data_IF_938284461153
#
_entry.id   IF_938284461153
#
_cell.length_a   1.000
_cell.length_b   1.000
_cell.length_c   1.000
_cell.angle_alpha   90.00
_cell.angle_beta   90.00
_cell.angle_gamma   90.00
#
_symmetry.space_group_name_H-M   'P 1'
#
loop_
_entity.id
_entity.type
_entity.pdbx_description
1 polymer ?
#
# COMPACT_ATOMS: atom_id res chain seq x y z
N UNK A 1 -9.21 18.21 -3.64
CA UNK A 1 -8.94 18.35 -2.57
C UNK A 1 -7.67 17.24 -2.75
N UNK A 2 -6.83 17.13 -1.32
CA UNK A 2 -5.07 17.01 -1.42
C UNK A 2 -5.29 15.38 -0.29
N UNK A 3 -4.93 14.23 -0.85
CA UNK A 3 -4.96 13.38 -0.24
C UNK A 3 -3.09 13.21 0.53
N UNK A 4 -3.03 12.87 1.85
CA UNK A 4 -1.78 12.99 2.25
C UNK A 4 -1.64 11.53 2.54
N UNK A 5 -0.41 10.86 2.27
CA UNK A 5 0.22 9.98 3.02
C UNK A 5 1.47 9.71 3.60
N UNK A 6 1.41 9.12 4.60
CA UNK A 6 2.78 9.05 5.42
C UNK A 6 2.94 7.34 5.04
N UNK A 7 4.32 7.36 4.37
CA UNK A 7 4.74 5.98 4.68
C UNK A 7 5.93 5.70 5.75
N UNK A 8 5.72 4.05 5.49
CA UNK A 8 7.27 3.94 6.58
C UNK A 8 6.81 3.48 8.08
N UNK A 9 5.56 3.69 8.12
CA UNK A 9 5.15 3.89 9.76
C UNK A 9 5.50 2.14 9.95
N UNK A 10 6.10 2.02 11.59
CA UNK A 10 6.64 0.69 12.23
C UNK A 10 6.09 1.33 13.79
N UNK A 11 6.54 2.03 14.12
CA UNK A 11 6.44 2.50 15.63
C UNK A 11 5.05 2.72 15.97
N UNK A 12 4.37 1.77 17.51
CA UNK A 12 3.15 2.33 17.94
C UNK A 12 2.80 3.67 18.09
N UNK A 13 3.63 4.68 18.81
CA UNK A 13 3.71 5.82 18.99
C UNK A 13 3.68 6.90 18.16
N UNK A 14 4.39 6.33 17.23
CA UNK A 14 4.49 7.32 15.78
C UNK A 14 3.42 7.18 14.84
N UNK A 15 2.90 5.99 15.27
CA UNK A 15 1.44 5.54 13.93
C UNK A 15 0.53 6.40 14.20
N UNK A 16 0.52 6.26 16.11
CA UNK A 16 -1.05 7.16 16.74
C UNK A 16 -0.80 9.13 17.01
N UNK A 17 0.40 9.51 16.43
CA UNK A 17 0.61 10.52 16.21
C UNK A 17 0.68 10.93 14.97
N UNK A 18 0.87 10.43 13.83
CA UNK A 18 0.80 10.99 12.29
C UNK A 18 -0.59 10.84 12.61
N UNK A 19 -1.10 9.45 12.96
CA UNK A 19 -3.32 9.79 12.91
C UNK A 19 -4.06 10.93 13.17
N UNK A 20 -3.29 11.42 14.23
CA UNK A 20 -3.68 12.77 14.67
C UNK A 20 -3.48 13.87 13.79
N UNK A 21 -2.17 14.42 13.53
CA UNK A 21 -2.22 15.57 12.24
C UNK A 21 -3.06 15.11 11.09
N UNK A 22 -3.90 14.08 11.01
CA UNK A 22 -5.20 14.16 9.96
C UNK A 22 -4.72 13.88 8.21
N UNK A 23 -3.70 12.75 8.45
CA UNK A 23 -3.10 12.33 6.98
C UNK A 23 -4.25 11.26 6.75
N UNK A 24 -4.42 10.91 5.72
CA UNK A 24 -5.61 10.82 4.77
C UNK A 24 -4.90 8.95 4.55
N UNK A 25 -4.08 8.74 4.64
CA UNK A 25 -3.19 7.53 4.81
C UNK A 25 -1.75 7.00 4.99
N UNK A 26 -1.60 5.86 6.10
CA UNK A 26 -0.60 5.72 6.49
C UNK A 26 -0.09 3.93 5.73
N UNK A 27 1.46 4.39 5.23
CA UNK A 27 2.11 3.13 4.59
C UNK A 27 2.60 2.50 5.38
N UNK A 28 2.74 0.91 5.60
CA UNK A 28 3.45 -0.12 5.95
C UNK A 28 4.29 -0.81 5.10
N UNK A 29 5.15 -0.95 4.95
CA UNK A 29 6.07 -1.14 4.23
C UNK A 29 6.51 -3.13 4.53
N UNK A 30 6.51 -3.87 3.89
CA UNK A 30 6.67 -5.28 3.84
C UNK A 30 7.63 -5.70 2.89
N UNK A 31 8.57 -5.07 2.76
CA UNK A 31 9.65 -5.58 1.95
C UNK A 31 10.77 -5.70 2.67
N UNK A 32 11.21 -6.52 3.29
CA UNK A 32 12.23 -7.05 4.05
C UNK A 32 14.13 -5.85 4.00
N UNK A 33 13.71 -5.68 2.23
CA UNK A 33 15.03 -5.24 2.33
C UNK A 33 15.25 -3.54 2.52
N UNK A 34 13.33 -3.18 2.94
CA UNK A 34 13.28 -1.94 3.41
C UNK A 34 14.10 -1.90 4.51
N UNK A 35 14.98 -0.36 5.13
CA UNK A 35 15.18 -0.47 6.30
C UNK A 35 13.85 0.08 7.29
N UNK A 36 12.52 0.47 6.60
CA UNK A 36 11.78 0.94 7.77
C UNK A 36 10.15 -0.94 7.20
N UNK A 37 10.74 -1.72 7.04
CA UNK A 37 10.25 -3.15 7.27
C UNK A 37 9.32 -3.19 8.54
N UNK A 38 8.13 -3.33 8.04
CA UNK A 38 7.70 -4.18 9.94
C UNK A 38 6.93 -5.55 9.76
N UNK A 39 7.61 -5.83 10.49
CA UNK A 39 7.46 -7.56 10.62
C UNK A 39 6.45 -7.89 11.85
N UNK A 40 6.16 -7.30 12.46
CA UNK A 40 4.86 -7.34 13.56
C UNK A 40 4.11 -7.07 13.65
N UNK A 41 2.59 -7.28 13.61
CA UNK A 41 1.02 -6.73 14.14
C UNK A 41 1.24 -5.58 14.62
N UNK A 42 1.04 -4.73 14.13
CA UNK A 42 0.20 -3.39 14.89
C UNK A 42 -1.26 -3.17 15.08
N UNK A 43 -1.56 -3.36 16.43
CA UNK A 43 -2.80 -2.93 16.39
C UNK A 43 -3.83 -1.98 16.26
N UNK A 44 -4.76 -1.27 15.96
CA UNK A 44 -5.12 -0.70 15.06
C UNK A 44 -5.63 0.60 16.34
N UNK A 45 -5.63 1.57 16.33
CA UNK A 45 -5.92 2.40 17.61
C UNK A 45 -7.10 3.06 17.15
N UNK A 46 -8.02 3.69 18.82
CA UNK A 46 -9.02 4.57 18.25
C UNK A 46 -9.06 5.79 17.25
N UNK A 47 -7.43 6.43 17.33
CA UNK A 47 -7.15 7.43 16.64
C UNK A 47 -6.78 7.40 15.09
N UNK A 48 -6.28 5.48 15.12
CA UNK A 48 -5.75 5.78 13.51
C UNK A 48 -7.71 5.16 12.13
N UNK A 49 -8.21 4.51 13.14
CA UNK A 49 -9.57 4.37 12.32
C UNK A 49 -9.60 4.76 11.30
N UNK A 50 -9.89 6.29 11.03
CA UNK A 50 -10.21 6.74 10.11
C UNK A 50 -9.05 7.26 9.09
N UNK A 51 -7.84 6.68 9.42
CA UNK A 51 -6.51 7.17 8.27
C UNK A 51 -6.27 5.80 7.87
N UNK A 52 -6.61 5.56 6.22
CA UNK A 52 -6.72 4.21 5.35
C UNK A 52 -5.24 3.80 5.18
N UNK A 53 -5.35 2.81 5.61
CA UNK A 53 -3.55 1.26 6.26
C UNK A 53 -3.28 0.85 5.18
N UNK A 54 -2.04 1.20 4.47
CA UNK A 54 -1.63 0.69 2.88
C UNK A 54 -0.33 -0.08 3.26
N UNK A 55 -0.94 -1.32 2.77
CA UNK A 55 0.53 -2.06 2.95
C UNK A 55 1.19 -2.04 1.80
N UNK A 56 2.73 -1.46 1.57
CA UNK A 56 3.17 -1.30 0.60
C UNK A 56 4.11 -3.08 0.58
N UNK A 57 3.83 -3.29 -0.69
CA UNK A 57 4.90 -5.03 -1.20
C UNK A 57 5.13 -4.61 -1.81
N UNK A 58 6.68 -5.48 -2.77
CA UNK A 58 7.64 -5.87 -3.76
C UNK A 58 7.20 -7.27 -4.22
N UNK A 59 6.93 -7.79 -5.46
CA UNK A 59 6.84 -8.96 -5.70
C UNK A 59 6.09 -10.04 -4.51
N UNK A 60 5.17 -9.52 -4.08
CA UNK A 60 5.10 -10.69 -3.12
C UNK A 60 3.71 -11.85 -3.41
N UNK A 61 3.78 -12.90 -3.09
CA UNK A 61 2.52 -13.70 -3.12
C UNK A 61 1.51 -13.29 -2.66
N UNK A 62 0.14 -13.68 -3.38
CA UNK A 62 -1.14 -13.31 -3.07
C UNK A 62 -1.25 -13.89 -1.51
N UNK A 63 -1.41 -15.35 -1.42
CA UNK A 63 -1.55 -15.70 -0.03
C UNK A 63 -0.45 -14.53 1.16
N UNK A 64 0.45 -14.06 0.86
CA UNK A 64 1.20 -13.40 1.68
C UNK A 64 0.60 -12.07 2.56
N UNK A 65 0.20 -11.45 1.08
CA UNK A 65 -0.33 -9.84 1.13
C UNK A 65 -2.02 -10.20 1.70
N UNK A 66 -2.65 -11.24 1.47
CA UNK A 66 -3.67 -11.55 2.41
C UNK A 66 -3.31 -11.48 4.26
N UNK A 67 -2.73 -12.43 4.03
CA UNK A 67 -2.31 -12.27 5.72
C UNK A 67 -1.85 -11.17 6.06
N UNK A 68 -1.29 -10.15 5.35
CA UNK A 68 -0.88 -9.09 5.70
C UNK A 68 -2.03 -8.21 5.61
N UNK A 69 -2.83 -8.35 5.08
CA UNK A 69 -4.07 -7.26 5.09
C UNK A 69 -5.26 -8.09 6.64
N UNK A 70 -5.12 -9.21 6.51
CA UNK A 70 -5.80 -9.36 7.91
C UNK A 70 -4.95 -8.87 9.27
N UNK A 71 -3.50 -9.75 9.16
CA UNK A 71 -2.94 -9.23 10.63
C UNK A 71 -2.36 -7.77 10.82
N UNK A 72 -2.76 -7.02 10.02
CA UNK A 72 -2.39 -5.09 10.28
C UNK A 72 -4.07 -3.91 9.78
N UNK A 73 -4.84 -5.16 9.65
CA UNK A 73 -6.37 -4.41 9.12
C UNK A 73 -5.85 -3.36 8.02
N UNK A 74 -5.54 -3.67 6.50
CA UNK A 74 -5.29 -3.17 5.75
C UNK A 74 -6.01 -2.86 5.08
N UNK A 75 -6.82 -1.19 4.42
CA UNK A 75 -7.67 -1.28 3.49
C UNK A 75 -7.02 -1.16 2.26
N UNK A 76 -6.06 -1.07 2.00
CA UNK A 76 -5.20 -0.45 0.69
C UNK A 76 -4.32 -1.70 0.45
N UNK A 77 -3.44 -1.53 -0.76
CA UNK A 77 -2.28 -2.66 -0.73
C UNK A 77 -1.92 -1.52 -1.99
N UNK A 78 -0.10 -1.36 -2.12
CA UNK A 78 0.70 -0.83 -2.68
C UNK A 78 1.67 -1.67 -3.39
N UNK A 79 1.57 -2.01 -4.54
CA UNK A 79 2.24 -2.67 -5.41
C UNK A 79 3.37 -1.92 -6.13
N UNK A 80 4.34 -2.19 -5.66
CA UNK A 80 6.04 -1.72 -5.96
C UNK A 80 6.51 -1.81 -6.08
N UNK A 81 6.77 -3.17 -6.80
CA UNK A 81 7.78 -3.96 -7.94
C UNK A 81 7.14 -4.69 -9.18
N UNK A 82 7.56 -5.15 -9.78
CA UNK A 82 6.93 -6.11 -11.21
C UNK A 82 5.60 -6.32 -11.14
N UNK A 83 5.20 -6.15 -10.52
CA UNK A 83 3.79 -7.10 -10.24
C UNK A 83 3.06 -6.64 -11.78
N UNK A 84 2.46 -7.91 -12.31
CA UNK A 84 1.69 -7.63 -13.57
C UNK A 84 0.23 -7.26 -13.03
N UNK A 85 -0.99 -6.87 -14.27
CA UNK A 85 -2.19 -6.92 -14.17
C UNK A 85 -2.83 -8.16 -13.70
N UNK A 86 -2.64 -8.78 -13.95
CA UNK A 86 -2.90 -10.25 -13.76
C UNK A 86 -2.70 -10.61 -11.93
N UNK A 87 -1.63 -10.23 -11.08
CA UNK A 87 -1.19 -10.49 -10.10
C UNK A 87 -2.57 -9.13 -9.25
N UNK A 88 -2.62 -7.95 -9.38
CA UNK A 88 -3.57 -7.01 -9.72
C UNK A 88 -5.20 -7.34 -9.31
N UNK A 89 -5.72 -8.22 -10.77
CA UNK A 89 -6.42 -8.98 -11.17
C UNK A 89 -6.93 -9.99 -9.69
N UNK A 90 -5.74 -10.45 -9.38
CA UNK A 90 -6.02 -11.90 -8.39
C UNK A 90 -6.01 -11.65 -7.31
N UNK A 91 -5.50 -10.55 -6.48
CA UNK A 91 -5.46 -9.57 -5.30
C UNK A 91 -7.04 -9.37 -5.24
N UNK A 92 -7.61 -8.86 -6.16
CA UNK A 92 -9.02 -8.28 -5.81
C UNK A 92 -10.11 -9.44 -5.74
N UNK A 93 -9.69 -10.86 -6.50
CA UNK A 93 -10.60 -11.88 -6.23
C UNK A 93 -10.70 -12.16 -4.68
N UNK A 94 -9.26 -12.37 -4.22
CA UNK A 94 -8.77 -12.86 -2.74
C UNK A 94 -9.46 -11.94 -2.18
N UNK A 95 -9.32 -10.47 -2.39
CA UNK A 95 -10.23 -9.80 -1.34
C UNK A 95 -11.01 -8.44 -2.29
N UNK A 96 -12.27 -8.64 -2.15
CA UNK A 96 -12.84 -7.87 -3.18
C UNK A 96 -13.21 -6.19 -2.94
N UNK A 97 -13.22 -6.16 -1.23
CA UNK A 97 -12.45 -4.94 -0.80
C UNK A 97 -11.61 -3.77 -0.50
N UNK A 98 -10.53 -4.01 -1.02
CA UNK A 98 -9.09 -4.17 -0.89
C UNK A 98 -8.92 -3.07 -2.07
N UNK A 99 -8.84 -1.82 -1.74
CA UNK A 99 -8.28 -0.71 -2.56
C UNK A 99 -6.96 -1.25 -3.26
N UNK A 100 -6.56 -0.98 -4.29
CA UNK A 100 -4.88 -1.28 -5.05
C UNK A 100 -4.57 -0.51 -5.53
N UNK A 101 -3.18 0.07 -5.39
CA UNK A 101 -2.80 1.27 -5.55
C UNK A 101 -1.33 0.42 -6.55
N UNK A 102 -0.71 0.68 -7.69
CA UNK A 102 0.05 0.18 -8.55
C UNK A 102 0.75 1.32 -8.65
N UNK A 103 2.06 1.49 -8.44
CA UNK A 103 3.29 1.93 -8.18
C UNK A 103 3.94 2.07 -9.28
N UNK A 104 4.40 3.38 -10.26
CA UNK A 104 4.91 3.46 -11.53
C UNK A 104 5.98 4.12 -11.75
N UNK A 105 7.39 3.16 -11.60
CA UNK A 105 9.03 4.17 -12.15
C UNK A 105 8.76 4.82 -12.54
N UNK A 106 9.18 5.92 -13.13
CA UNK A 106 9.09 6.86 -13.99
C UNK A 106 11.02 7.04 -13.67
N UNK A 107 11.66 6.86 -15.13
CA UNK A 107 12.80 7.60 -15.16
C UNK A 107 13.07 8.31 -16.01
N UNK A 108 12.01 8.65 -16.88
CA UNK A 108 11.78 9.27 -18.40
C UNK A 108 10.32 9.79 -18.63
N UNK A 109 10.24 10.19 -19.42
CA UNK A 109 8.57 10.62 -19.63
C UNK A 109 7.95 9.36 -20.94
N UNK A 110 8.84 8.46 -21.41
CA UNK A 110 8.16 6.91 -21.21
C UNK A 110 7.34 5.99 -20.69
N UNK A 111 8.41 6.35 -19.15
CA UNK A 111 8.03 5.56 -18.65
C UNK A 111 6.86 5.62 -17.59
N UNK A 112 5.99 6.67 -17.99
CA UNK A 112 4.36 7.05 -17.56
C UNK A 112 3.27 6.39 -18.10
N UNK A 113 3.37 6.01 -19.28
CA UNK A 113 2.79 5.53 -20.40
C UNK A 113 2.46 3.38 -19.81
N UNK A 114 3.15 3.13 -18.95
CA UNK A 114 3.02 2.13 -18.17
C UNK A 114 1.67 1.73 -17.65
N UNK A 115 1.25 2.99 -17.24
CA UNK A 115 0.06 2.76 -16.58
C UNK A 115 -1.70 2.37 -16.96
N UNK A 116 -1.02 1.99 -18.31
CA UNK A 116 -1.93 1.40 -19.39
C UNK A 116 -2.48 0.10 -19.24
N UNK A 117 -1.46 -0.48 -18.90
CA UNK A 117 -1.64 -1.72 -18.64
C UNK A 117 -2.43 -2.19 -17.52
N UNK A 118 -2.35 -1.19 -16.28
CA UNK A 118 -3.45 -1.33 -15.22
C UNK A 118 -4.61 -0.86 -15.32
N UNK A 119 -4.69 -0.15 -16.14
CA UNK A 119 -6.06 0.54 -16.38
C UNK A 119 -7.09 -0.27 -16.05
N UNK A 120 -8.59 -0.13 -14.87
CA UNK A 120 -9.45 -1.17 -14.82
C UNK A 120 -9.11 -2.28 -13.90
N UNK A 121 -7.85 -2.38 -13.62
CA UNK A 121 -7.38 -3.30 -12.62
C UNK A 121 -7.26 -2.58 -10.83
N UNK A 122 -6.72 -1.47 -11.21
CA UNK A 122 -6.49 -0.89 -10.19
C UNK A 122 -7.22 0.29 -9.52
N UNK A 123 -7.16 0.94 -8.47
CA UNK A 123 -8.04 2.02 -7.85
C UNK A 123 -6.93 2.96 -8.45
N UNK A 124 -6.28 3.59 -7.93
CA UNK A 124 -4.88 4.86 -8.17
C UNK A 124 -3.76 4.32 -8.63
N UNK A 125 -2.67 5.16 -8.91
CA UNK A 125 -1.43 5.02 -9.54
C UNK A 125 -0.55 6.19 -9.01
N UNK A 126 0.05 5.46 -8.31
CA UNK A 126 1.11 6.24 -7.67
C UNK A 126 2.95 6.89 -8.41
N UNK A 127 3.06 7.96 -9.00
CA UNK A 127 4.36 7.91 -9.96
C UNK A 127 5.79 8.24 -9.29
N UNK A 128 6.54 7.60 -9.48
CA UNK A 128 7.60 7.52 -7.92
C UNK A 128 8.94 7.68 -9.42
N UNK A 129 9.72 8.65 -9.15
CA UNK A 129 11.19 8.94 -9.68
C UNK A 129 12.34 8.48 -8.78
#
# INVERSE_FOLDING_TARGET
MMVVKVCGMREPENIEQVAQLGVDMMGFIFYPKSPRYVSQAVNRSDSDRKVCRVGVFVNDSIPDMVDRIHSFSLNAVQLHGGESREVCEQLREANGEIKIIKAISVSNAGDIQKYKEYVGAVDYFLFDT
#
